data_IF_890113825275
#
_entry.id   IF_890113825275
#
_cell.length_a   1.000
_cell.length_b   1.000
_cell.length_c   1.000
_cell.angle_alpha   90.00
_cell.angle_beta   90.00
_cell.angle_gamma   90.00
#
_symmetry.space_group_name_H-M   'P 1'
#
loop_
_entity.id
_entity.type
_entity.pdbx_description
1 polymer ?
#
# COMPACT_ATOMS: atom_id res chain seq x y z
N UNK A 1 -18.46 -0.02 5.54
CA UNK A 1 -16.94 -0.36 4.98
C UNK A 1 -16.42 -1.71 4.44
N UNK A 2 -17.28 -2.25 5.36
CA UNK A 2 -16.68 -4.48 5.03
C UNK A 2 -16.50 -4.27 3.55
N UNK A 3 -17.42 -3.87 3.17
CA UNK A 3 -17.47 -4.41 1.36
C UNK A 3 -16.14 -3.56 0.90
N UNK A 4 -16.07 -2.45 1.40
CA UNK A 4 -15.07 -1.43 0.33
C UNK A 4 -13.82 -2.43 0.90
N UNK A 5 -13.51 -2.19 2.08
CA UNK A 5 -11.93 -3.20 2.31
C UNK A 5 -11.65 -4.68 2.05
N UNK A 6 -13.08 -5.69 1.93
CA UNK A 6 -12.67 -6.76 0.72
C UNK A 6 -12.48 -6.74 -0.54
N UNK A 7 -13.41 -5.71 -1.22
CA UNK A 7 -12.54 -5.23 -2.82
C UNK A 7 -11.45 -4.82 -2.91
N UNK A 8 -10.88 -3.49 -2.27
CA UNK A 8 -9.82 -3.12 -2.22
C UNK A 8 -8.66 -3.76 -1.55
N UNK A 9 -8.85 -4.95 -0.92
CA UNK A 9 -7.88 -5.68 -0.36
C UNK A 9 -7.68 -7.00 -1.23
N UNK A 10 -8.47 -7.23 -2.08
CA UNK A 10 -8.50 -8.40 -2.73
C UNK A 10 -7.91 -7.74 -3.77
N UNK A 11 -8.34 -6.66 -4.80
CA UNK A 11 -7.82 -5.36 -5.79
C UNK A 11 -6.41 -5.53 -5.51
N UNK A 12 -5.68 -4.93 -4.63
CA UNK A 12 -4.73 -4.93 -4.14
C UNK A 12 -3.66 -5.97 -3.97
N UNK A 13 -4.25 -7.22 -3.84
CA UNK A 13 -3.77 -8.45 -3.68
C UNK A 13 -3.61 -9.11 -5.25
N UNK A 14 -4.43 -8.97 -6.10
CA UNK A 14 -4.01 -9.03 -7.34
C UNK A 14 -3.21 -8.20 -7.91
N UNK A 15 -3.43 -7.22 -7.92
CA UNK A 15 -2.30 -6.03 -8.43
C UNK A 15 -0.96 -6.27 -8.00
N UNK A 16 -0.93 -6.91 -6.56
CA UNK A 16 0.89 -7.05 -6.26
C UNK A 16 1.14 -8.10 -6.79
N UNK A 17 0.05 -9.28 -7.01
CA UNK A 17 0.88 -10.94 -7.85
C UNK A 17 1.05 -10.32 -9.26
N UNK A 18 0.64 -9.09 -9.76
CA UNK A 18 0.47 -9.37 -11.29
C UNK A 18 1.73 -8.09 -11.48
N UNK A 19 2.54 -6.84 -10.26
CA UNK A 19 3.54 -6.17 -10.20
C UNK A 19 4.63 -7.27 -9.96
N UNK A 20 4.35 -7.89 -9.10
CA UNK A 20 5.29 -8.94 -8.48
C UNK A 20 6.02 -9.35 -9.61
N UNK A 21 5.61 -10.39 -10.12
CA UNK A 21 5.61 -11.18 -11.17
C UNK A 21 6.40 -10.77 -12.32
N UNK A 22 5.41 -9.51 -12.92
CA UNK A 22 6.19 -8.03 -13.61
C UNK A 22 7.51 -7.53 -13.15
N UNK A 23 7.70 -7.13 -11.83
CA UNK A 23 8.91 -7.20 -11.27
C UNK A 23 10.19 -7.87 -11.68
N UNK A 24 9.60 -9.16 -11.19
CA UNK A 24 10.66 -10.07 -11.35
C UNK A 24 11.31 -10.91 -12.37
N UNK A 25 10.11 -10.60 -13.51
CA UNK A 25 10.69 -11.54 -15.13
C UNK A 25 11.20 -10.54 -15.84
N UNK A 26 10.09 -9.39 -16.29
CA UNK A 26 9.95 -8.08 -17.30
C UNK A 26 11.10 -6.93 -17.22
N UNK A 27 11.12 -6.69 -15.76
CA UNK A 27 11.59 -5.78 -15.13
C UNK A 27 12.81 -5.57 -14.80
N UNK A 28 13.61 -7.01 -14.25
CA UNK A 28 15.01 -7.30 -14.12
C UNK A 28 15.84 -6.82 -14.35
N UNK A 29 15.75 -7.12 -16.38
CA UNK A 29 16.70 -6.44 -17.44
C UNK A 29 16.83 -5.24 -17.68
N UNK A 30 15.80 -4.11 -17.21
CA UNK A 30 15.57 -2.74 -17.17
C UNK A 30 16.25 -1.93 -16.09
N UNK A 31 15.49 -2.21 -14.92
CA UNK A 31 15.79 -1.64 -13.59
C UNK A 31 17.35 -2.24 -13.32
N UNK A 32 18.19 -1.11 -12.84
CA UNK A 32 19.25 -1.83 -12.07
C UNK A 32 18.72 -1.95 -10.64
N UNK A 33 19.99 -2.79 -9.95
CA UNK A 33 19.52 -3.61 -8.60
C UNK A 33 18.90 -2.81 -7.71
N UNK A 34 19.20 -1.57 -7.47
CA UNK A 34 18.43 -0.34 -6.61
C UNK A 34 17.11 -0.21 -7.08
N UNK A 35 16.48 0.16 -8.36
CA UNK A 35 15.27 0.23 -8.63
C UNK A 35 14.37 -1.05 -8.85
N UNK A 36 14.88 -1.89 -8.81
CA UNK A 36 14.39 -3.34 -8.48
C UNK A 36 14.28 -3.35 -7.03
N UNK A 37 14.87 -3.79 -6.46
CA UNK A 37 14.88 -3.57 -5.01
C UNK A 37 13.66 -2.41 -4.80
N UNK A 38 13.90 -1.16 -4.84
CA UNK A 38 12.66 -0.16 -4.68
C UNK A 38 11.14 -0.26 -5.10
N UNK A 39 11.45 -1.37 -6.56
CA UNK A 39 9.66 -1.41 -7.01
C UNK A 39 9.31 -2.87 -6.24
N UNK A 40 10.30 -3.68 -5.90
CA UNK A 40 10.17 -4.87 -4.85
C UNK A 40 9.31 -4.36 -3.70
N UNK A 41 10.10 -3.38 -2.71
CA UNK A 41 9.69 -2.97 -1.88
C UNK A 41 8.12 -2.24 -2.04
N UNK A 42 7.79 -1.43 -2.82
CA UNK A 42 6.16 -1.10 -3.43
C UNK A 42 5.46 -2.66 -3.53
N UNK A 43 6.03 -3.33 -4.29
CA UNK A 43 5.06 -4.70 -4.13
C UNK A 43 4.36 -5.29 -3.06
N UNK A 44 5.78 -5.16 -2.18
CA UNK A 44 5.68 -6.03 -0.59
C UNK A 44 4.48 -5.16 0.38
N UNK A 45 4.91 -3.78 0.49
CA UNK A 45 3.74 -3.14 0.79
C UNK A 45 2.34 -3.07 0.34
N UNK A 46 2.41 -3.22 -0.67
CA UNK A 46 0.82 -3.45 -1.81
C UNK A 46 0.54 -4.67 -0.81
N UNK A 47 1.53 -5.87 -0.98
CA UNK A 47 0.59 -6.88 -0.91
C UNK A 47 0.08 -6.94 0.76
N UNK A 48 0.83 -6.49 1.83
CA UNK A 48 0.52 -6.77 3.25
C UNK A 48 -0.48 -5.67 3.56
N UNK A 49 -0.44 -4.74 2.89
CA UNK A 49 -1.77 -4.08 3.57
C UNK A 49 -2.83 -4.52 2.95
N UNK A 50 -3.02 -5.35 1.54
CA UNK A 50 -3.90 -6.23 1.01
C UNK A 50 -4.84 -7.28 1.72
N UNK A 51 -3.77 -7.77 2.79
CA UNK A 51 -3.87 -8.87 3.19
C UNK A 51 -4.36 -8.49 4.47
N UNK A 52 -4.20 -7.16 4.92
CA UNK A 52 -4.75 -6.60 6.30
C UNK A 52 -5.70 -5.79 5.78
N UNK A 53 -6.51 -5.28 5.18
CA UNK A 53 -7.83 -5.05 4.63
C UNK A 53 -8.43 -6.28 4.26
N UNK A 54 -7.82 -7.27 4.05
CA UNK A 54 -9.10 -8.33 3.73
C UNK A 54 -9.36 -8.95 4.96
N UNK A 55 -8.57 -9.10 6.55
CA UNK A 55 -8.55 -9.28 7.68
C UNK A 55 -9.56 -8.43 8.15
N UNK A 56 -9.64 -7.05 8.32
CA UNK A 56 -9.62 -6.12 9.01
C UNK A 56 -11.56 -5.92 8.52
N UNK A 57 -11.94 -6.34 7.03
CA UNK A 57 -12.92 -6.72 6.66
C UNK A 57 -13.66 -7.92 6.88
N UNK A 58 -12.98 -9.10 7.23
CA UNK A 58 -13.42 -10.23 7.82
C UNK A 58 -13.68 -10.21 9.16
N UNK A 59 -13.07 -9.22 9.88
CA UNK A 59 -13.58 -9.70 11.30
C UNK A 59 -13.66 -8.32 12.49
N UNK A 60 -14.25 -7.16 11.80
CA UNK A 60 -14.30 -5.71 12.35
C UNK A 60 -15.71 -5.42 11.16
N UNK A 61 -16.47 -4.80 12.18
CA UNK A 61 -18.00 -4.34 11.54
C UNK A 61 -17.32 -3.32 10.46
N UNK A 62 -16.42 -2.39 11.01
CA UNK A 62 -16.07 -1.44 10.22
C UNK A 62 -17.24 -0.45 10.42
N UNK A 63 -18.11 0.18 11.43
CA UNK A 63 -18.98 1.03 11.51
C UNK A 63 -18.60 2.71 12.17
N UNK A 64 -17.84 2.83 12.95
CA UNK A 64 -17.71 3.72 13.97
C UNK A 64 -16.53 4.47 12.85
N UNK A 65 -16.34 6.10 13.08
CA UNK A 65 -15.57 6.97 12.39
C UNK A 65 -14.31 6.60 12.48
N UNK A 66 -13.94 5.71 13.85
CA UNK A 66 -12.21 5.41 14.16
C UNK A 66 -12.21 4.17 13.18
N UNK A 67 -12.86 3.27 12.87
CA UNK A 67 -12.62 2.28 11.81
C UNK A 67 -12.34 2.61 10.40
N UNK A 68 -13.86 3.51 9.98
CA UNK A 68 -13.65 4.06 8.91
C UNK A 68 -12.24 4.85 8.28
N UNK A 69 -11.94 5.88 9.21
CA UNK A 69 -10.64 6.27 8.83
C UNK A 69 -9.33 5.49 8.82
N UNK A 70 -9.16 4.39 9.77
CA UNK A 70 -8.27 3.50 9.88
C UNK A 70 -8.54 2.85 8.32
N UNK A 71 -9.43 2.63 7.89
CA UNK A 71 -9.36 1.80 6.69
C UNK A 71 -9.04 2.94 5.50
N UNK A 72 -9.72 3.72 5.69
CA UNK A 72 -8.97 4.96 4.59
C UNK A 72 -7.45 5.15 4.85
N UNK A 73 -7.13 5.17 5.75
CA UNK A 73 -5.83 5.18 5.80
C UNK A 73 -4.61 4.27 5.12
N UNK A 74 -5.70 3.18 5.35
CA UNK A 74 -4.78 2.05 4.43
C UNK A 74 -5.28 2.02 2.94
N UNK A 75 -6.19 1.94 2.67
CA UNK A 75 -6.44 2.28 1.28
C UNK A 75 -5.58 3.26 0.48
N UNK A 76 -5.89 4.43 0.84
CA UNK A 76 -4.65 5.60 0.33
C UNK A 76 -3.50 5.70 0.29
N UNK A 77 -3.33 5.20 2.36
CA UNK A 77 -1.36 5.06 2.07
C UNK A 77 -1.04 3.83 0.95
N UNK A 78 -1.42 3.02 0.80
CA UNK A 78 -0.75 2.01 0.10
C UNK A 78 -1.04 2.50 -1.34
N UNK A 79 -2.19 3.15 -2.05
CA UNK A 79 -2.44 3.39 -3.30
C UNK A 79 -1.11 4.60 -3.39
N UNK A 80 -0.99 5.69 -2.08
CA UNK A 80 0.15 6.75 -2.48
C UNK A 80 1.48 6.27 -2.61
N UNK A 81 1.72 5.35 -1.29
CA UNK A 81 3.20 4.99 -1.30
C UNK A 81 3.59 3.41 -2.45
N UNK A 82 3.00 2.39 -2.40
CA UNK A 82 3.03 1.64 -3.54
C UNK A 82 3.23 1.99 -4.79
N UNK A 83 2.31 2.56 -5.36
CA UNK A 83 1.82 3.28 -6.98
C UNK A 83 3.01 4.40 -7.33
N UNK A 84 3.40 5.08 -6.43
CA UNK A 84 4.81 6.45 -6.32
C UNK A 84 5.66 6.12 -6.93
N UNK A 85 6.31 4.62 -5.90
CA UNK A 85 7.13 3.87 -6.12
C UNK A 85 7.09 3.00 -7.55
N UNK A 86 6.08 2.37 -8.08
CA UNK A 86 6.38 1.79 -9.02
C UNK A 86 6.45 2.95 -10.01
N UNK A 87 6.02 4.27 -10.32
CA UNK A 87 6.08 5.28 -10.89
C UNK A 87 7.32 5.63 -11.32
N UNK A 88 7.75 5.87 -9.61
CA UNK A 88 9.76 6.49 -9.73
C UNK A 88 10.94 5.91 -10.18
N UNK A 89 10.29 4.17 -9.59
CA UNK A 89 11.15 3.16 -10.29
C UNK A 89 11.21 2.93 -11.81
N UNK A 90 10.00 2.72 -12.73
CA UNK A 90 10.00 2.88 -14.55
C UNK A 90 10.65 4.23 -15.02
N UNK A 91 10.04 5.28 -14.15
CA UNK A 91 10.34 6.69 -14.93
C UNK A 91 12.07 6.78 -14.86
N UNK A 92 12.49 6.59 -13.75
CA UNK A 92 13.86 6.58 -13.49
C UNK A 92 14.78 5.41 -14.45
N UNK A 93 13.79 4.64 -14.71
CA UNK A 93 14.28 3.60 -15.93
C UNK A 93 14.37 4.38 -17.71
N UNK A 94 13.22 5.12 -18.00
CA UNK A 94 13.13 5.52 -18.97
C UNK A 94 14.10 7.36 -19.03
N UNK A 95 14.55 7.58 -17.98
CA UNK A 95 15.98 8.43 -17.66
C UNK A 95 14.74 9.73 -17.59
N UNK A 96 13.47 9.31 -17.29
CA UNK A 96 12.57 10.54 -16.66
C UNK A 96 12.23 10.55 -15.36
N UNK A 97 12.81 10.89 -14.45
CA UNK A 97 12.69 10.84 -13.40
C UNK A 97 11.52 11.88 -12.95
N UNK A 98 10.46 11.14 -12.54
CA UNK A 98 9.20 12.34 -12.21
C UNK A 98 9.60 12.95 -10.68
N UNK A 99 9.59 13.59 -10.75
CA UNK A 99 10.44 14.86 -9.78
C UNK A 99 8.93 14.64 -8.67
N UNK A 100 7.93 14.75 -8.72
CA UNK A 100 6.59 15.24 -8.54
C UNK A 100 5.87 13.54 -7.69
N UNK A 101 6.78 12.63 -8.04
CA UNK A 101 6.22 11.67 -7.63
C UNK A 101 7.20 11.09 -5.79
N UNK A 102 8.44 11.59 -5.56
CA UNK A 102 9.27 11.95 -4.84
C UNK A 102 8.79 12.10 -3.55
N UNK A 103 7.86 13.57 -3.41
CA UNK A 103 6.88 13.60 -2.26
C UNK A 103 5.84 12.84 -1.90
N UNK A 104 5.49 12.00 -3.11
CA UNK A 104 3.76 11.47 -2.69
C UNK A 104 4.22 10.11 -1.90
N UNK A 105 5.62 8.83 -2.14
CA UNK A 105 5.90 8.33 -0.87
C UNK A 105 5.60 8.16 0.39
N UNK A 106 6.40 9.42 0.78
CA UNK A 106 6.45 9.80 2.26
C UNK A 106 5.01 10.35 2.78
N UNK A 107 4.11 10.80 1.78
CA UNK A 107 2.60 11.06 2.30
C UNK A 107 2.18 9.89 3.03
N UNK A 108 2.46 8.73 1.35
CA UNK A 108 1.36 7.54 1.66
C UNK A 108 2.17 6.66 2.97
N UNK A 109 3.32 6.72 3.27
CA UNK A 109 3.98 6.22 4.18
C UNK A 109 3.11 6.63 5.71
N UNK A 110 3.33 8.31 5.78
CA UNK A 110 2.22 8.71 6.70
C UNK A 110 1.33 8.44 7.07
N UNK A 111 0.11 7.93 6.05
CA UNK A 111 -1.08 7.52 6.06
C UNK A 111 -1.04 5.92 6.33
N UNK A 112 -0.17 5.29 5.93
CA UNK A 112 0.48 3.82 6.55
C UNK A 112 0.41 3.98 7.99
N UNK A 113 1.00 4.98 8.60
CA UNK A 113 1.69 4.60 9.83
C UNK A 113 0.45 5.44 10.84
N UNK A 114 -0.56 6.41 10.44
CA UNK A 114 -1.69 6.41 10.46
C UNK A 114 -2.85 5.68 11.10
N UNK A 115 -2.81 4.92 10.17
CA UNK A 115 -3.90 3.61 10.02
C UNK A 115 -3.13 2.29 10.80
N UNK A 116 -2.31 2.26 10.88
CA UNK A 116 -1.73 1.72 11.97
C UNK A 116 -1.53 2.01 13.80
N UNK A 117 -1.50 3.02 13.57
CA UNK A 117 -2.23 3.74 14.97
C UNK A 117 -3.17 4.08 15.20
N UNK A 118 -4.24 3.92 14.38
CA UNK A 118 -5.79 4.01 14.72
C UNK A 118 -5.98 2.31 15.23
N UNK A 119 -5.44 1.66 14.55
CA UNK A 119 -5.62 -0.08 14.58
C UNK A 119 -5.06 -0.28 16.28
N UNK A 120 -4.23 0.77 16.40
CA UNK A 120 -3.31 0.03 17.74
C UNK A 120 -4.25 1.17 18.83
N UNK A 121 -4.59 1.92 18.86
CA UNK A 121 -5.50 2.65 19.49
C UNK A 121 -7.28 1.89 19.59
N UNK A 122 -7.77 1.65 18.73
CA UNK A 122 -9.28 0.69 18.53
C UNK A 122 -8.63 -0.62 19.74
N UNK A 123 -7.78 -0.66 19.83
CA UNK A 123 -7.74 -2.10 21.12
C UNK A 123 -7.55 -1.51 22.36
N UNK A 124 -6.56 -0.38 22.19
CA UNK A 124 -5.88 -0.16 23.87
C UNK A 124 -7.33 0.85 24.28
N UNK A 125 -8.67 1.35 23.62
CA UNK A 125 -9.68 1.92 24.19
C UNK A 125 -10.36 1.25 25.00
N UNK A 126 -10.71 0.09 24.03
CA UNK A 126 -11.65 -1.61 24.49
C UNK A 126 -11.19 -2.04 26.02
N UNK A 127 -9.67 -2.10 26.28
CA UNK A 127 -9.05 -2.15 28.04
C UNK A 127 -9.41 -0.94 28.77
N UNK A 128 -10.17 -0.17 28.84
CA UNK A 128 -9.99 1.51 29.89
C UNK A 128 -11.80 1.32 29.72
#
# INVERSE_FOLDING_TARGET
MVLIAHIMGSLYGLLAVVFGAFGAHALKKTLNEQQLKSFETGVKYQMYHAILLLVLGFNLNLDSSLERYMVYSFIIGTFLFSFSIYGLSISAAKGRKIKALGPITPLGGLLLVLGWALLLYSFVQNLV
#
